data_IF_985503903806
#
_entry.id   IF_985503903806
#
_cell.length_a   1.000
_cell.length_b   1.000
_cell.length_c   1.000
_cell.angle_alpha   90.00
_cell.angle_beta   90.00
_cell.angle_gamma   90.00
#
_symmetry.space_group_name_H-M   'P 1'
#
loop_
_entity.id
_entity.type
_entity.pdbx_description
1 polymer ?
#
# COMPACT_ATOMS: atom_id res chain seq x y z
N UNK A 1 -18.26 22.37 37.08
CA UNK A 1 -18.39 21.02 36.91
C UNK A 1 -18.79 20.72 35.22
N UNK A 2 -19.57 21.09 35.37
CA UNK A 2 -20.14 20.55 33.72
C UNK A 2 -19.35 21.13 32.23
N UNK A 3 -18.99 22.32 32.35
CA UNK A 3 -18.39 23.46 31.56
C UNK A 3 -17.02 22.25 31.13
N UNK A 4 -16.23 22.20 32.30
CA UNK A 4 -14.96 21.64 32.43
C UNK A 4 -14.88 19.76 31.70
N UNK A 5 -16.27 19.38 32.23
CA UNK A 5 -16.64 17.72 31.28
C UNK A 5 -16.53 17.80 29.96
N UNK A 6 -17.29 19.10 29.46
CA UNK A 6 -17.55 19.35 27.86
C UNK A 6 -16.20 19.56 27.31
N UNK A 7 -15.75 20.16 28.37
CA UNK A 7 -13.98 21.15 26.93
C UNK A 7 -13.46 19.58 27.17
N UNK A 8 -13.47 18.92 28.01
CA UNK A 8 -12.42 17.72 28.24
C UNK A 8 -12.82 16.46 27.01
N UNK A 9 -14.32 16.52 26.52
CA UNK A 9 -14.61 15.74 25.72
C UNK A 9 -14.33 16.15 24.06
N UNK A 10 -14.65 17.89 24.00
CA UNK A 10 -14.44 18.14 22.49
C UNK A 10 -12.69 18.33 22.36
N UNK A 11 -11.80 18.71 23.20
CA UNK A 11 -10.38 17.93 23.16
C UNK A 11 -10.34 17.11 23.15
N UNK A 12 -11.03 15.73 23.82
CA UNK A 12 -10.30 14.42 23.63
C UNK A 12 -10.82 14.27 22.09
N UNK A 13 -12.18 14.45 21.19
CA UNK A 13 -12.81 14.27 20.10
C UNK A 13 -11.81 14.95 18.84
N UNK A 14 -10.81 16.05 19.01
CA UNK A 14 -10.36 16.82 18.17
C UNK A 14 -8.91 15.97 18.24
N UNK A 15 -7.80 15.30 19.41
CA UNK A 15 -6.82 14.44 19.20
C UNK A 15 -7.51 12.91 19.08
N UNK A 16 -8.44 12.50 18.90
CA UNK A 16 -8.94 11.20 18.41
C UNK A 16 -8.75 11.34 16.59
N UNK A 17 -9.72 12.65 16.75
CA UNK A 17 -9.53 12.73 14.87
C UNK A 17 -7.97 13.01 14.03
N UNK A 18 -7.04 13.67 15.33
CA UNK A 18 -5.89 13.50 14.26
C UNK A 18 -4.84 12.13 14.61
N UNK A 19 -4.85 11.29 15.55
CA UNK A 19 -4.12 10.52 15.71
C UNK A 19 -5.07 9.14 14.88
N UNK A 20 -6.11 9.39 13.79
CA UNK A 20 -7.10 8.52 13.49
C UNK A 20 -6.41 8.85 11.95
N UNK A 21 -6.31 9.48 11.23
CA UNK A 21 -5.43 10.00 10.05
C UNK A 21 -4.27 9.72 10.28
N UNK A 22 -3.46 10.13 11.42
CA UNK A 22 -2.22 9.45 11.24
C UNK A 22 -1.83 7.91 11.31
N UNK A 23 -3.12 7.44 11.75
CA UNK A 23 -3.39 5.45 11.47
C UNK A 23 -3.44 4.86 10.18
N UNK A 24 -4.33 5.70 9.61
CA UNK A 24 -4.53 5.56 8.18
C UNK A 24 -3.58 5.56 7.31
N UNK A 25 -2.41 6.55 7.12
CA UNK A 25 -1.50 6.87 6.71
C UNK A 25 -0.05 5.87 7.15
N UNK A 26 -0.23 5.31 8.26
CA UNK A 26 0.85 4.35 8.63
C UNK A 26 1.29 3.31 8.03
N UNK A 27 -0.77 2.74 7.66
CA UNK A 27 -1.17 1.28 7.38
C UNK A 27 -0.91 1.64 5.56
N UNK A 28 -0.91 2.31 5.01
CA UNK A 28 -0.39 2.32 3.43
C UNK A 28 1.47 2.26 3.43
N UNK A 29 1.77 3.00 4.33
CA UNK A 29 3.41 2.53 4.24
C UNK A 29 3.62 1.35 4.58
N UNK A 30 2.81 0.67 5.49
CA UNK A 30 3.37 -1.11 6.04
C UNK A 30 2.84 -1.60 4.76
N UNK A 31 1.88 -1.33 3.92
CA UNK A 31 1.53 -2.06 3.06
C UNK A 31 2.52 -1.97 1.67
N UNK A 32 3.04 -0.58 1.58
CA UNK A 32 4.09 -0.01 0.39
C UNK A 32 5.33 -0.91 0.83
N UNK A 33 5.53 -1.69 2.31
CA UNK A 33 6.37 -2.29 2.90
C UNK A 33 6.63 -3.81 2.35
N UNK A 34 5.43 -4.22 2.37
CA UNK A 34 4.53 -5.15 2.10
C UNK A 34 5.31 -5.63 0.50
N UNK A 35 4.57 -5.18 -0.51
CA UNK A 35 4.58 -4.94 -1.30
C UNK A 35 6.67 -4.76 -2.15
N UNK A 36 6.52 -3.76 -1.47
CA UNK A 36 8.45 -3.91 -1.70
C UNK A 36 9.53 -4.97 -1.77
N UNK A 37 8.81 -5.86 -0.52
CA UNK A 37 9.28 -7.10 -0.10
C UNK A 37 8.54 -8.79 -0.97
N UNK A 38 7.63 -8.26 -1.15
CA UNK A 38 6.75 -9.00 -2.79
C UNK A 38 8.09 -9.24 -3.77
N UNK A 39 8.06 -7.92 -4.39
CA UNK A 39 8.81 -7.63 -5.57
C UNK A 39 10.09 -8.47 -5.32
N UNK A 40 10.76 -7.68 -4.18
CA UNK A 40 11.97 -8.78 -3.38
C UNK A 40 11.85 -10.39 -3.86
N UNK A 41 10.90 -11.15 -3.37
CA UNK A 41 10.79 -12.41 -3.76
C UNK A 41 9.93 -12.90 -5.50
N UNK A 42 9.12 -12.32 -6.13
CA UNK A 42 9.56 -12.19 -7.72
C UNK A 42 10.43 -12.32 -8.21
N UNK A 43 11.47 -11.32 -7.89
CA UNK A 43 12.85 -11.51 -8.63
C UNK A 43 13.59 -12.52 -8.04
N UNK A 44 13.45 -13.36 -6.81
CA UNK A 44 14.40 -14.57 -6.28
C UNK A 44 13.23 -15.68 -7.11
N UNK A 45 12.05 -15.70 -7.46
CA UNK A 45 11.22 -16.79 -7.81
C UNK A 45 11.69 -16.93 -9.72
N UNK A 46 11.80 -16.17 -10.14
CA UNK A 46 12.33 -16.09 -11.26
C UNK A 46 13.34 -15.89 -11.88
N UNK A 47 14.63 -15.71 -10.96
CA UNK A 47 15.54 -15.59 -11.50
C UNK A 47 16.21 -17.29 -10.55
N UNK A 48 15.68 -17.74 -9.82
CA UNK A 48 16.50 -19.12 -9.15
C UNK A 48 15.61 -20.28 -9.65
N UNK A 49 14.12 -20.30 -9.29
CA UNK A 49 13.38 -20.95 -9.06
C UNK A 49 12.93 -21.43 -11.10
N UNK A 50 13.20 -20.04 -12.23
CA UNK A 50 12.58 -20.84 -13.58
C UNK A 50 11.29 -20.20 -13.58
N UNK A 51 10.45 -20.25 -12.36
CA UNK A 51 9.32 -20.22 -12.19
C UNK A 51 8.17 -19.58 -13.10
N UNK A 52 6.94 -20.26 -13.69
CA UNK A 52 6.16 -18.73 -14.53
C UNK A 52 5.50 -18.32 -13.12
N UNK A 53 5.29 -16.84 -14.10
CA UNK A 53 4.52 -15.56 -13.10
C UNK A 53 3.47 -15.82 -12.12
N UNK A 54 2.48 -16.75 -12.97
CA UNK A 54 1.31 -17.30 -12.19
C UNK A 54 2.15 -18.08 -11.13
N UNK A 55 2.65 -19.31 -11.17
CA UNK A 55 2.95 -19.80 -10.11
C UNK A 55 3.89 -18.98 -8.85
N UNK A 56 4.63 -18.21 -9.63
CA UNK A 56 5.35 -17.21 -8.62
C UNK A 56 4.01 -16.46 -8.00
N UNK A 57 3.24 -16.22 -8.05
CA UNK A 57 2.20 -15.51 -7.63
C UNK A 57 1.70 -16.35 -6.60
N UNK A 58 1.68 -17.96 -6.67
CA UNK A 58 0.82 -18.85 -5.71
C UNK A 58 1.72 -18.89 -4.54
N UNK A 59 2.98 -19.12 -4.57
CA UNK A 59 3.77 -19.68 -3.53
C UNK A 59 4.26 -18.00 -3.08
N UNK A 60 4.69 -16.65 -3.61
CA UNK A 60 4.63 -15.43 -2.72
C UNK A 60 3.70 -15.63 -1.95
N UNK A 61 2.01 -15.55 -2.74
CA UNK A 61 1.13 -15.51 -1.68
C UNK A 61 0.94 -16.61 -0.40
N UNK A 62 1.10 -17.35 -0.45
CA UNK A 62 0.99 -17.98 0.44
C UNK A 62 2.36 -17.74 1.85
N UNK A 63 2.99 -17.55 1.40
CA UNK A 63 4.17 -16.91 2.09
C UNK A 63 3.76 -15.15 3.09
N UNK A 64 3.39 -14.88 2.10
CA UNK A 64 3.00 -13.43 2.71
C UNK A 64 1.56 -13.29 3.37
N UNK A 65 0.58 -14.12 3.08
CA UNK A 65 -0.48 -14.29 3.75
C UNK A 65 -1.45 -12.63 3.46
N UNK A 66 -2.85 -12.87 4.25
CA UNK A 66 -3.40 -11.53 4.22
C UNK A 66 -4.42 -10.93 2.89
N UNK A 67 -4.33 -9.80 2.83
CA UNK A 67 -4.92 -9.19 1.48
C UNK A 67 -4.24 -8.90 0.72
N UNK A 68 -2.93 -9.26 0.71
CA UNK A 68 -1.65 -9.04 -0.37
C UNK A 68 -1.65 -10.41 -0.87
N UNK A 69 -1.30 -11.39 -0.04
CA UNK A 69 -1.71 -12.66 -0.31
C UNK A 69 -2.63 -13.48 -1.32
N UNK A 70 -3.70 -12.94 -0.60
CA UNK A 70 -5.31 -13.69 -1.39
C UNK A 70 -5.32 -12.82 -2.62
N UNK A 71 -4.93 -11.70 -2.87
CA UNK A 71 -4.85 -10.96 -4.13
C UNK A 71 -3.41 -11.72 -5.08
N UNK A 72 -2.78 -12.41 -4.80
CA UNK A 72 -1.30 -12.95 -5.40
C UNK A 72 -1.88 -14.37 -5.84
N UNK A 73 -2.47 -15.27 -4.79
CA UNK A 73 -3.54 -16.35 -5.02
C UNK A 73 -4.66 -16.65 -6.11
N UNK A 74 -4.95 -15.20 -5.80
CA UNK A 74 -6.38 -15.33 -6.79
C UNK A 74 -5.99 -15.04 -8.15
N UNK A 75 -4.90 -14.03 -8.60
CA UNK A 75 -3.75 -14.41 -9.93
C UNK A 75 -3.80 -15.46 -10.38
N UNK A 76 -2.94 -15.98 -9.56
CA UNK A 76 -2.55 -17.19 -9.83
C UNK A 76 -3.96 -18.52 -10.55
N UNK A 77 -4.80 -18.39 -9.73
CA UNK A 77 -5.96 -19.58 -10.06
C UNK A 77 -6.72 -18.68 -11.14
N UNK A 78 -6.85 -17.46 -11.43
CA UNK A 78 -7.34 -16.85 -12.89
C UNK A 78 -6.41 -17.10 -14.13
N UNK A 79 -4.72 -17.23 -13.74
CA UNK A 79 -3.87 -17.09 -14.61
C UNK A 79 -4.17 -19.01 -15.64
N UNK A 80 -4.27 -19.90 -14.26
CA UNK A 80 -4.74 -21.45 -14.64
C UNK A 80 -6.15 -21.69 -15.27
N UNK A 81 -7.08 -20.93 -14.55
CA UNK A 81 -8.56 -21.42 -15.23
C UNK A 81 -8.54 -20.46 -16.38
N UNK A 82 -7.64 -19.35 -17.23
CA UNK A 82 -8.05 -18.73 -18.18
C UNK A 82 -6.79 -18.76 -18.71
N UNK A 83 -6.71 -19.82 -19.26
CA UNK A 83 -5.11 -20.11 -20.90
C UNK A 83 -4.83 -18.90 -21.80
N UNK A 84 -6.30 -18.30 -22.11
CA UNK A 84 -5.97 -17.11 -23.21
C UNK A 84 -6.19 -15.65 -22.90
N UNK A 85 -6.37 -15.84 -21.79
CA UNK A 85 -6.17 -14.52 -21.24
C UNK A 85 -4.58 -13.96 -20.34
N UNK A 86 -4.17 -12.89 -21.15
CA UNK A 86 -2.87 -12.45 -20.83
C UNK A 86 -2.73 -12.21 -19.70
N UNK A 87 -1.45 -12.76 -19.05
CA UNK A 87 -1.07 -12.48 -17.37
C UNK A 87 -1.36 -11.00 -16.90
N UNK A 88 -1.27 -9.64 -17.83
CA UNK A 88 -1.04 -8.42 -17.56
C UNK A 88 -2.47 -7.93 -17.41
N UNK A 89 -3.58 -8.54 -18.47
CA UNK A 89 -5.00 -8.05 -18.13
C UNK A 89 -5.32 -8.70 -16.80
N UNK A 90 -5.48 -9.90 -16.45
CA UNK A 90 -5.38 -10.18 -15.12
C UNK A 90 -4.94 -9.60 -13.87
N UNK A 91 -3.63 -9.41 -14.40
CA UNK A 91 -2.97 -8.35 -12.98
C UNK A 91 -3.77 -7.17 -12.90
N UNK A 92 -4.02 -6.72 -13.90
CA UNK A 92 -4.66 -5.29 -14.04
C UNK A 92 -6.30 -5.10 -13.43
N UNK A 93 -6.66 -6.04 -13.82
CA UNK A 93 -8.35 -6.25 -13.45
C UNK A 93 -7.96 -6.29 -11.43
N UNK A 94 -7.48 -7.11 -11.41
CA UNK A 94 -7.42 -7.81 -10.17
C UNK A 94 -6.98 -7.00 -9.11
N UNK A 95 -5.83 -6.11 -9.57
CA UNK A 95 -4.83 -5.21 -8.83
C UNK A 95 -6.24 -3.68 -8.64
N UNK A 96 -6.49 -3.43 -9.93
CA UNK A 96 -7.42 -2.49 -9.72
C UNK A 96 -8.64 -2.62 -8.65
N UNK A 97 -8.74 -3.76 -8.61
CA UNK A 97 -10.13 -3.92 -7.68
C UNK A 97 -9.86 -4.14 -6.28
N UNK A 98 -8.39 -4.67 -6.20
CA UNK A 98 -8.08 -4.22 -4.38
C UNK A 98 -7.44 -2.98 -4.45
N UNK A 99 -6.82 -2.24 -5.11
CA UNK A 99 -6.55 -0.91 -4.56
C UNK A 99 -7.76 -0.14 -4.24
N UNK A 100 -9.21 -0.41 -5.22
CA UNK A 100 -10.30 0.48 -4.80
C UNK A 100 -10.79 0.17 -3.67
N UNK A 101 -10.69 -1.00 -3.08
CA UNK A 101 -11.75 -1.74 -2.59
C UNK A 101 -10.82 -1.73 -0.75
N UNK A 102 -9.23 -1.25 -1.02
CA UNK A 102 -8.33 -0.90 0.20
C UNK A 102 -8.16 0.56 0.51
N UNK A 103 -8.94 1.49 -0.71
CA UNK A 103 -8.45 3.30 -0.74
C UNK A 103 -7.58 3.51 -0.80
N UNK A 104 -6.62 2.87 -2.09
CA UNK A 104 -5.32 3.07 -2.12
C UNK A 104 -5.08 4.83 -2.92
N UNK A 105 -4.37 5.48 -2.40
CA UNK A 105 -3.60 7.21 -3.34
C UNK A 105 -3.52 6.18 -4.61
N UNK A 106 -3.56 7.14 -5.44
CA UNK A 106 -3.42 6.56 -7.21
C UNK A 106 -2.04 6.41 -7.61
N UNK A 107 -0.95 7.06 -6.62
CA UNK A 107 0.43 7.13 -6.84
C UNK A 107 0.24 5.32 -6.69
N UNK A 108 -0.03 4.56 -5.36
CA UNK A 108 0.26 3.45 -5.22
C UNK A 108 -0.41 2.90 -6.12
N UNK A 109 -1.80 3.06 -6.59
CA UNK A 109 -2.04 1.93 -7.77
C UNK A 109 -1.48 2.51 -8.89
N UNK A 110 -1.20 3.09 -9.86
CA UNK A 110 -0.05 3.03 -10.54
C UNK A 110 1.15 1.82 -10.45
N UNK A 111 1.76 2.53 -9.23
CA UNK A 111 2.69 1.41 -8.84
C UNK A 111 2.92 0.05 -9.23
N UNK A 112 1.51 -0.51 -8.46
CA UNK A 112 1.04 -2.32 -8.93
C UNK A 112 0.81 -2.41 -9.94
N UNK A 113 0.20 -1.64 -10.43
CA UNK A 113 -0.14 -1.78 -12.17
C UNK A 113 1.17 -1.79 -13.18
N UNK A 114 2.25 -0.94 -12.95
CA UNK A 114 3.28 -0.87 -13.61
C UNK A 114 4.14 -2.26 -13.38
N UNK A 115 3.96 -2.90 -12.41
CA UNK A 115 4.29 -4.19 -12.33
C UNK A 115 4.48 -4.96 -13.53
N UNK A 116 2.54 -5.16 -13.63
CA UNK A 116 2.46 -6.03 -14.51
C UNK A 116 2.75 -6.00 -15.83
N UNK A 117 3.36 -4.69 -16.28
CA UNK A 117 3.75 -4.70 -17.56
C UNK A 117 4.85 -5.03 -17.78
N UNK A 118 5.91 -5.18 -16.86
CA UNK A 118 6.99 -5.62 -16.72
C UNK A 118 7.38 -7.07 -17.05
N UNK A 119 6.14 -7.73 -16.20
CA UNK A 119 5.86 -9.25 -16.72
C UNK A 119 6.00 -10.16 -18.05
N UNK A 120 5.96 -9.48 -18.85
CA UNK A 120 5.77 -10.10 -20.67
C UNK A 120 7.09 -10.10 -21.32
N UNK A 121 8.17 -9.81 -20.61
CA UNK A 121 9.65 -10.15 -21.24
C UNK A 121 10.28 -11.48 -21.73
N UNK A 122 10.50 -11.96 -22.68
CA UNK A 122 11.00 -13.66 -22.43
C UNK A 122 12.41 -13.51 -22.24
N UNK A 123 13.14 -12.23 -21.83
CA UNK A 123 14.09 -12.41 -21.60
C UNK A 123 14.19 -12.00 -20.13
N UNK A 124 15.21 -12.95 -18.96
CA UNK A 124 15.14 -13.27 -18.25
C UNK A 124 15.51 -12.29 -17.06
N UNK A 125 17.11 -11.62 -17.47
CA UNK A 125 18.18 -10.80 -17.05
C UNK A 125 17.28 -9.08 -17.38
N UNK A 126 16.52 -9.38 -18.43
CA UNK A 126 15.54 -7.37 -18.81
C UNK A 126 14.37 -7.96 -18.04
N UNK A 127 13.75 -8.81 -17.93
CA UNK A 127 12.92 -8.84 -16.91
C UNK A 127 13.44 -8.65 -15.10
N UNK A 128 14.24 -9.19 -14.98
CA UNK A 128 15.08 -9.11 -13.19
C UNK A 128 15.27 -7.71 -13.37
N UNK A 129 15.89 -6.97 -14.05
CA UNK A 129 16.38 -5.74 -14.44
C UNK A 129 15.17 -4.64 -14.07
N UNK A 130 14.30 -4.95 -14.74
CA UNK A 130 13.18 -4.01 -14.59
C UNK A 130 11.95 -3.84 -13.76
N UNK A 131 12.39 -5.27 -13.00
CA UNK A 131 11.65 -5.64 -11.34
C UNK A 131 12.60 -4.48 -10.07
N UNK A 132 13.79 -5.11 -10.57
CA UNK A 132 14.82 -4.36 -9.82
C UNK A 132 14.98 -2.75 -9.80
N UNK A 133 14.28 -1.94 -11.20
CA UNK A 133 13.92 -0.76 -11.25
C UNK A 133 12.87 -0.27 -10.48
N UNK A 134 11.73 -1.22 -10.42
CA UNK A 134 10.61 -0.79 -10.34
C UNK A 134 10.90 -0.78 -8.18
N UNK A 135 11.36 -1.49 -7.78
CA UNK A 135 11.95 -1.75 -6.12
C UNK A 135 12.19 -0.51 -5.92
N UNK A 136 13.57 -0.05 -6.69
CA UNK A 136 13.81 1.26 -6.89
C UNK A 136 12.91 2.23 -6.31
N UNK A 137 11.95 2.77 -7.68
CA UNK A 137 10.86 3.41 -7.86
C UNK A 137 9.96 3.33 -6.56
N UNK A 138 9.56 2.24 -6.11
CA UNK A 138 9.07 1.96 -4.70
C UNK A 138 9.18 2.22 -3.25
N UNK A 139 10.53 2.30 -3.30
CA UNK A 139 11.24 2.51 -2.23
C UNK A 139 11.02 3.94 -2.12
N UNK A 140 11.62 4.90 -3.33
CA UNK A 140 11.54 6.06 -3.27
C UNK A 140 10.52 6.76 -2.83
N UNK A 141 9.12 6.29 -3.37
CA UNK A 141 7.74 6.97 -3.15
C UNK A 141 7.72 6.44 -2.11
N UNK A 142 7.81 5.45 -1.05
CA UNK A 142 7.39 5.18 0.11
C UNK A 142 8.44 5.79 1.28
N UNK A 143 9.40 6.39 0.71
CA UNK A 143 10.14 7.49 1.49
C UNK A 143 9.81 9.12 1.13
N UNK A 144 9.41 9.35 0.44
CA UNK A 144 9.09 10.09 0.21
C UNK A 144 7.91 10.57 0.93
N UNK A 145 6.54 9.24 0.43
CA UNK A 145 5.80 9.54 1.70
C UNK A 145 5.55 9.37 3.05
N UNK A 146 6.67 8.55 3.23
CA UNK A 146 7.06 8.67 5.20
C UNK A 146 7.69 10.10 5.38
N UNK A 147 8.60 11.04 4.62
CA UNK A 147 8.99 12.46 4.87
C UNK A 147 7.48 13.21 5.42
N UNK A 148 6.59 13.18 4.16
CA UNK A 148 5.84 13.64 4.39
C UNK A 148 4.64 13.49 5.15
N UNK A 149 4.51 12.12 5.83
CA UNK A 149 3.87 12.04 6.83
C UNK A 149 4.36 12.75 7.56
N UNK A 150 5.65 12.50 8.02
CA UNK A 150 6.21 12.77 9.12
C UNK A 150 5.99 14.41 9.60
N UNK A 151 5.82 15.83 8.66
CA UNK A 151 6.28 16.94 8.48
C UNK A 151 4.44 16.78 8.94
N UNK A 152 3.36 16.39 8.09
CA UNK A 152 1.62 16.57 7.88
C UNK A 152 1.41 15.99 9.51
N UNK A 153 2.15 14.99 10.28
CA UNK A 153 1.73 14.75 11.38
C UNK A 153 2.19 15.82 12.77
N UNK A 154 3.26 16.71 12.38
CA UNK A 154 3.53 17.67 13.36
C UNK A 154 2.42 18.67 12.87
N UNK A 155 1.79 18.98 11.65
CA UNK A 155 1.01 20.17 11.65
C UNK A 155 -0.69 19.20 12.21
N UNK A 156 -0.99 18.47 12.12
CA UNK A 156 -2.16 17.96 12.47
C UNK A 156 -2.13 18.14 14.02
N UNK A 157 -1.59 17.78 14.71
CA UNK A 157 -1.33 17.67 15.83
C UNK A 157 -1.64 18.94 16.66
N UNK A 158 -0.42 20.05 16.02
CA UNK A 158 -0.57 21.27 16.56
C UNK A 158 -1.88 21.73 16.21
N UNK A 159 -2.25 21.61 14.84
CA UNK A 159 -3.61 22.51 14.58
C UNK A 159 -5.24 21.57 15.37
N UNK A 160 -4.75 20.34 15.48
CA UNK A 160 -6.09 19.57 16.59
C UNK A 160 -5.59 20.29 17.91
N UNK A 161 -4.51 20.87 19.02
CA UNK A 161 -4.79 21.09 19.67
C UNK A 161 -5.04 22.66 19.75
N UNK A 162 -4.60 23.56 19.02
CA UNK A 162 -4.96 24.80 18.53
C UNK A 162 -6.53 25.02 18.70
N UNK A 163 -7.26 24.18 18.08
CA UNK A 163 -8.69 24.17 17.50
C UNK A 163 -9.43 23.68 18.93
N UNK A 164 -9.00 22.94 19.25
CA UNK A 164 -9.08 22.31 20.71
C UNK A 164 -9.36 23.41 21.97
N UNK A 165 -8.39 24.16 21.70
CA UNK A 165 -7.67 25.44 22.74
C UNK A 165 -8.82 26.41 22.34
N UNK A 166 -9.00 26.77 21.41
CA UNK A 166 -9.86 27.90 20.91
C UNK A 166 -10.93 27.47 20.81
N UNK A 167 -11.84 26.59 20.84
CA UNK A 167 -13.23 25.75 21.13
C UNK A 167 -13.39 26.03 22.38
N UNK A 168 -12.33 25.40 23.51
CA UNK A 168 -12.59 25.39 25.10
C UNK A 168 -12.80 27.89 25.60
N UNK A 169 -11.82 28.06 24.87
CA UNK A 169 -11.63 30.20 25.09
C UNK A 169 -12.83 30.64 24.84
N UNK A 170 -13.59 29.76 23.42
CA UNK A 170 -15.03 30.50 23.18
C UNK A 170 -15.94 30.08 24.10
N UNK A 171 -15.96 29.02 24.34
CA UNK A 171 -17.38 27.95 25.85
C UNK A 171 -17.09 28.69 27.16
N UNK A 172 -16.20 29.08 27.38
CA UNK A 172 -15.92 29.84 28.36
C UNK A 172 -16.45 30.98 28.99
#
# INVERSE_FOLDING_TARGET
MLQMLGACMIFGVCLGVGCGIIRGNNKIILMMETWEYILQMFISEITYKKETLGHACYEIGEKIGGKEGELLEKICKRTEEKQSENFYQIWEEECTRYCKKEKLPDKTMELIREFGKMTGFEDEDVQKKMIEMQKEKWRNERLKMREELLERKKVILTLSSCLGMMIILLLW
#
